data_IF_725053020094
#
_entry.id   IF_725053020094
#
_cell.length_a   1.000
_cell.length_b   1.000
_cell.length_c   1.000
_cell.angle_alpha   90.00
_cell.angle_beta   90.00
_cell.angle_gamma   90.00
#
_symmetry.space_group_name_H-M   'P 1'
#
loop_
_entity.id
_entity.type
_entity.pdbx_description
1 polymer ?
#
# COMPACT_ATOMS: atom_id res chain seq x y z
N UNK A 1 18.48 7.45 -3.96
CA UNK A 1 18.30 7.95 -5.36
C UNK A 1 16.57 7.74 -5.66
N UNK A 2 16.27 8.52 -6.55
CA UNK A 2 14.57 8.36 -7.14
C UNK A 2 14.44 9.72 -7.83
N UNK A 3 12.76 9.16 -9.06
CA UNK A 3 12.63 9.56 -10.41
C UNK A 3 11.27 10.03 -9.68
N UNK A 4 11.09 11.05 -10.67
CA UNK A 4 9.33 11.93 -10.75
C UNK A 4 9.03 12.28 -12.15
N UNK A 5 7.79 11.32 -12.29
CA UNK A 5 7.60 11.24 -13.79
C UNK A 5 5.78 12.17 -13.94
N UNK A 6 5.22 12.57 -14.67
CA UNK A 6 4.06 12.85 -14.86
C UNK A 6 3.33 11.51 -15.72
N UNK A 7 2.24 11.43 -15.45
CA UNK A 7 1.41 10.32 -15.95
C UNK A 7 1.59 9.93 -17.11
N UNK A 8 1.88 10.72 -18.33
CA UNK A 8 2.42 10.46 -19.51
C UNK A 8 3.68 9.76 -19.64
N UNK A 9 4.81 10.47 -18.82
CA UNK A 9 6.20 10.10 -18.94
C UNK A 9 6.28 8.32 -17.59
N UNK A 10 5.15 8.21 -16.49
CA UNK A 10 5.24 6.82 -15.96
C UNK A 10 5.02 5.88 -17.36
N UNK A 11 4.01 6.19 -17.52
CA UNK A 11 3.35 5.27 -18.95
C UNK A 11 3.99 4.97 -19.50
N UNK A 12 4.85 5.80 -20.37
CA UNK A 12 6.33 5.52 -21.37
C UNK A 12 7.30 4.86 -20.81
N UNK A 13 7.58 4.70 -19.47
CA UNK A 13 8.55 3.66 -19.03
C UNK A 13 8.22 2.87 -18.35
N UNK A 14 7.29 2.14 -18.18
CA UNK A 14 6.44 1.34 -17.61
C UNK A 14 6.15 0.12 -18.61
N UNK A 15 5.96 0.65 -20.18
CA UNK A 15 5.85 -0.15 -20.97
C UNK A 15 7.44 -1.11 -21.37
N UNK A 16 8.19 -0.69 -21.05
CA UNK A 16 9.55 -0.96 -20.99
C UNK A 16 9.47 -2.51 -20.27
N UNK A 17 8.64 -2.11 -18.86
CA UNK A 17 8.52 -3.39 -17.88
C UNK A 17 8.10 -4.58 -18.88
N UNK A 18 6.87 -4.65 -19.78
CA UNK A 18 6.60 -5.86 -20.98
C UNK A 18 5.01 -6.20 -20.11
N UNK A 19 4.55 -5.40 -19.54
CA UNK A 19 3.62 -5.48 -18.48
C UNK A 19 2.30 -4.90 -19.31
N UNK A 20 1.25 -5.47 -19.37
CA UNK A 20 0.06 -4.94 -19.96
C UNK A 20 -0.98 -3.87 -19.44
N UNK A 21 -0.90 -3.88 -18.16
CA UNK A 21 -1.78 -3.33 -17.30
C UNK A 21 -0.84 -2.52 -16.30
N UNK A 22 -1.46 -1.25 -15.83
CA UNK A 22 -0.70 -0.96 -14.94
C UNK A 22 -0.58 -1.08 -13.58
N UNK A 23 0.62 -1.17 -12.56
CA UNK A 23 0.74 -1.20 -11.77
C UNK A 23 -0.17 -1.28 -10.52
N UNK A 24 -1.41 -1.63 -10.20
CA UNK A 24 -2.33 -1.39 -8.99
C UNK A 24 -1.16 -1.02 -7.74
N UNK A 25 -1.64 -0.16 -6.94
CA UNK A 25 -2.97 0.88 -7.04
C UNK A 25 -2.91 2.30 -7.83
N UNK A 26 -1.55 1.94 -8.78
CA UNK A 26 -1.08 3.43 -9.66
C UNK A 26 -2.45 3.63 -10.92
N UNK A 27 -3.04 4.65 -11.02
CA UNK A 27 -3.95 5.20 -11.64
C UNK A 27 -3.53 5.97 -12.37
N UNK A 28 -3.16 5.71 -14.01
CA UNK A 28 -2.39 6.54 -14.75
C UNK A 28 -3.30 7.11 -15.81
N UNK A 29 -3.60 8.67 -16.55
CA UNK A 29 -4.42 9.04 -16.87
C UNK A 29 -3.32 9.32 -17.88
N UNK A 30 -3.78 8.73 -19.62
CA UNK A 30 -2.50 9.83 -20.47
C UNK A 30 -3.33 11.01 -20.89
N UNK A 31 -2.46 12.17 -21.27
CA UNK A 31 -3.07 13.05 -21.48
C UNK A 31 -3.49 13.72 -22.82
N UNK A 32 -3.13 12.88 -23.97
CA UNK A 32 -3.27 12.58 -25.34
C UNK A 32 -5.40 12.25 -25.61
N UNK A 33 -5.40 13.47 -26.47
CA UNK A 33 -6.95 13.02 -26.60
C UNK A 33 -7.40 12.88 -28.10
N UNK A 34 -5.99 12.53 -28.71
CA UNK A 34 -6.15 12.27 -30.17
C UNK A 34 -5.02 11.20 -30.79
N UNK A 35 -5.62 10.50 -31.83
CA UNK A 35 -4.44 9.64 -31.83
C UNK A 35 -2.83 10.39 -32.66
N UNK A 36 -3.04 11.57 -32.79
CA UNK A 36 -2.28 12.50 -33.16
C UNK A 36 -1.53 12.96 -32.49
N UNK A 37 -1.98 13.71 -31.47
CA UNK A 37 -1.16 13.87 -30.48
C UNK A 37 -0.86 12.87 -29.36
N UNK A 38 -1.10 12.21 -29.59
CA UNK A 38 -0.31 10.26 -28.62
C UNK A 38 0.70 10.31 -29.47
N UNK A 39 0.60 10.21 -31.10
CA UNK A 39 2.06 10.01 -31.99
C UNK A 39 2.86 10.92 -31.48
N UNK A 40 2.33 11.96 -31.61
CA UNK A 40 4.20 13.36 -30.77
C UNK A 40 4.16 13.23 -29.63
N UNK A 41 3.42 13.21 -28.80
CA UNK A 41 3.99 12.86 -27.27
C UNK A 41 4.59 11.46 -27.09
N UNK A 42 4.56 10.17 -27.77
CA UNK A 42 5.33 9.23 -27.70
C UNK A 42 6.60 9.17 -28.42
N UNK A 43 6.74 10.02 -29.31
CA UNK A 43 8.11 10.76 -30.27
C UNK A 43 8.77 11.39 -29.56
N UNK A 44 8.07 12.76 -28.96
CA UNK A 44 9.13 13.48 -27.72
C UNK A 44 9.69 12.59 -26.53
N UNK A 45 9.09 11.57 -26.14
CA UNK A 45 9.08 10.47 -24.75
C UNK A 45 10.67 9.92 -25.11
N UNK A 46 10.39 9.15 -26.51
CA UNK A 46 11.46 8.69 -26.64
C UNK A 46 12.35 8.96 -26.86
N UNK A 47 12.30 10.15 -27.37
CA UNK A 47 13.66 11.20 -27.45
C UNK A 47 14.28 11.19 -25.93
N UNK A 48 13.56 11.84 -25.08
CA UNK A 48 14.02 12.35 -23.64
C UNK A 48 14.04 11.47 -22.73
N UNK A 49 13.08 9.81 -22.73
CA UNK A 49 13.35 9.16 -21.90
C UNK A 49 13.78 7.72 -23.17
N UNK A 50 15.12 7.53 -23.61
CA UNK A 50 15.24 6.37 -24.46
C UNK A 50 14.79 5.29 -23.45
N UNK A 51 14.61 4.03 -23.75
CA UNK A 51 14.71 2.34 -23.45
C UNK A 51 16.35 2.58 -22.92
N UNK A 52 16.14 1.45 -21.59
CA UNK A 52 17.64 1.56 -21.09
C UNK A 52 18.67 2.39 -20.84
N UNK A 53 18.24 3.85 -20.61
CA UNK A 53 19.00 4.98 -20.83
C UNK A 53 19.25 5.30 -19.35
N UNK A 54 18.83 4.66 -18.38
CA UNK A 54 18.77 4.59 -17.10
C UNK A 54 19.09 3.23 -16.81
N UNK A 55 19.86 2.85 -16.61
CA UNK A 55 20.20 1.21 -15.88
C UNK A 55 19.11 1.31 -14.69
N UNK A 56 19.37 2.13 -13.67
CA UNK A 56 18.74 2.04 -12.16
C UNK A 56 17.51 1.70 -12.22
N UNK A 57 17.16 3.23 -13.22
CA UNK A 57 15.14 3.21 -13.66
C UNK A 57 15.20 1.54 -14.06
N UNK A 58 15.51 1.11 -14.91
CA UNK A 58 15.16 0.20 -15.57
C UNK A 58 15.37 -1.13 -14.60
N UNK A 59 16.22 -1.22 -14.01
CA UNK A 59 16.02 -1.88 -12.36
C UNK A 59 14.89 -1.86 -11.64
N UNK A 60 14.63 -0.64 -11.33
CA UNK A 60 13.43 -0.32 -10.51
C UNK A 60 12.04 -0.83 -11.07
N UNK A 61 12.07 -0.73 -12.57
CA UNK A 61 10.95 -1.09 -13.23
C UNK A 61 10.75 -2.74 -13.11
N UNK A 62 11.92 -3.42 -13.84
CA UNK A 62 12.03 -4.94 -13.09
C UNK A 62 11.04 -5.56 -11.75
N UNK A 63 11.71 -4.40 -10.60
CA UNK A 63 11.27 -5.12 -9.39
C UNK A 63 9.87 -4.53 -9.17
N UNK A 64 9.30 -3.59 -9.84
CA UNK A 64 8.05 -3.27 -9.56
C UNK A 64 7.40 -4.36 -10.55
N UNK A 65 7.61 -4.84 -11.70
CA UNK A 65 6.67 -5.89 -12.28
C UNK A 65 6.73 -7.25 -11.81
N UNK A 66 8.06 -7.72 -11.56
CA UNK A 66 8.23 -9.12 -10.79
C UNK A 66 8.71 -9.00 -9.41
N UNK A 67 8.04 -8.34 -8.33
CA UNK A 67 8.35 -8.60 -6.66
C UNK A 67 8.59 -9.65 -5.99
N UNK A 68 9.56 -10.17 -5.00
CA UNK A 68 9.03 -11.02 -4.35
C UNK A 68 7.83 -11.23 -3.00
N UNK A 69 7.91 -9.62 -2.74
CA UNK A 69 7.31 -9.18 -1.80
C UNK A 69 6.50 -7.94 -2.06
N UNK A 70 5.13 -7.57 -2.23
CA UNK A 70 4.57 -6.35 -2.54
C UNK A 70 3.62 -6.01 -1.16
N UNK A 71 3.89 -4.39 -1.13
CA UNK A 71 2.99 -3.92 -0.55
C UNK A 71 1.80 -2.55 -1.12
N UNK A 72 0.79 -2.81 -1.23
CA UNK A 72 -0.30 -1.79 -1.58
C UNK A 72 -0.84 -1.17 -0.66
N UNK A 73 -0.58 0.25 -0.69
CA UNK A 73 -1.53 1.19 0.22
C UNK A 73 -2.20 1.81 -0.68
N UNK A 74 -3.59 2.12 -0.18
CA UNK A 74 -4.80 3.09 -0.66
C UNK A 74 -5.21 3.94 0.37
N UNK A 75 -5.78 4.96 0.30
CA UNK A 75 -6.49 5.38 1.63
C UNK A 75 -6.72 6.52 1.58
N UNK A 76 -6.53 7.74 2.32
CA UNK A 76 -6.46 9.48 2.31
C UNK A 76 -7.25 9.64 3.29
N UNK A 77 -7.15 11.07 3.70
CA UNK A 77 -8.06 11.68 4.43
C UNK A 77 -9.30 12.29 3.55
N UNK A 78 -10.42 12.62 4.27
CA UNK A 78 -12.01 12.84 3.70
C UNK A 78 -11.92 14.10 2.67
N UNK A 79 -10.59 15.00 1.94
CA UNK A 79 -10.56 16.08 1.97
C UNK A 79 -9.78 16.06 0.43
N UNK A 80 -10.67 16.13 -0.45
CA UNK A 80 -9.61 16.57 -1.89
C UNK A 80 -8.09 16.68 -2.26
N UNK A 81 -7.65 15.34 -2.70
CA UNK A 81 -6.21 15.67 -2.36
C UNK A 81 -5.18 15.36 -1.61
N UNK A 82 -5.94 14.32 -0.40
CA UNK A 82 -5.37 13.28 0.41
C UNK A 82 -5.23 12.20 -0.15
N UNK A 83 -5.71 11.79 -1.26
CA UNK A 83 -5.71 10.40 -1.42
C UNK A 83 -4.05 9.61 -1.79
N UNK A 84 -3.83 8.95 -1.26
CA UNK A 84 -2.92 7.70 -0.76
C UNK A 84 -3.02 6.87 -1.92
N UNK A 85 -2.32 6.44 -3.00
CA UNK A 85 -1.66 5.45 -3.85
C UNK A 85 -0.16 5.12 -3.65
N UNK A 86 -0.08 3.65 -3.52
CA UNK A 86 1.31 3.50 -2.98
C UNK A 86 1.42 1.91 -3.24
N UNK A 87 2.95 1.70 -4.34
CA UNK A 87 3.37 0.57 -4.08
C UNK A 87 4.52 0.28 -3.58
N UNK A 88 4.85 -0.23 -2.79
CA UNK A 88 6.41 -0.57 -2.30
C UNK A 88 6.54 -1.89 -2.74
N UNK A 89 7.63 -2.63 -3.71
CA UNK A 89 8.04 -3.54 -3.91
C UNK A 89 9.39 -4.29 -3.66
N UNK A 90 9.23 -5.31 -3.29
CA UNK A 90 10.97 -5.43 -2.49
C UNK A 90 11.14 -7.04 -3.68
N UNK A 91 12.48 -7.10 -3.80
CA UNK A 91 13.59 -8.10 -4.06
C UNK A 91 14.32 -8.41 -3.67
N UNK A 92 15.32 -9.38 -3.03
CA UNK A 92 15.94 -9.58 -1.75
C UNK A 92 16.72 -8.54 -0.64
N UNK A 93 17.00 -7.54 -0.81
CA UNK A 93 17.79 -6.45 -0.22
C UNK A 93 17.54 -5.12 -0.89
N UNK A 94 16.33 -5.01 -1.84
CA UNK A 94 16.35 -3.63 -2.37
C UNK A 94 14.68 -3.44 -2.51
N UNK A 95 14.66 -2.42 -2.19
CA UNK A 95 12.71 -2.14 -1.75
C UNK A 95 12.05 -0.92 -2.86
N UNK A 96 11.68 -0.94 -3.89
CA UNK A 96 11.67 0.24 -4.84
C UNK A 96 9.54 0.66 -4.35
N UNK A 97 9.51 2.43 -4.21
CA UNK A 97 8.31 2.54 -3.79
C UNK A 97 8.41 3.51 -4.78
N UNK A 98 6.65 2.99 -5.54
CA UNK A 98 6.16 4.40 -6.42
C UNK A 98 5.26 4.64 -5.42
N UNK A 99 4.99 6.18 -5.66
CA UNK A 99 3.52 6.98 -4.71
C UNK A 99 3.20 7.67 -6.04
N UNK A 100 1.77 7.55 -5.96
CA UNK A 100 1.55 8.53 -6.57
C UNK A 100 0.44 9.73 -5.99
N UNK A 101 1.01 11.23 -6.55
CA UNK A 101 0.59 12.31 -5.93
C UNK A 101 -1.10 12.17 -6.37
N UNK A 102 -1.81 12.75 -5.42
CA UNK A 102 -3.26 13.30 -6.30
C UNK A 102 -3.26 13.49 -7.30
N UNK A 103 -4.37 13.39 -7.91
CA UNK A 103 -4.34 13.89 -9.49
C UNK A 103 -5.79 14.87 -9.45
N UNK A 104 -5.90 15.76 -10.82
CA UNK A 104 -7.09 16.37 -10.82
C UNK A 104 -8.41 15.94 -11.09
N UNK A 105 -8.25 14.48 -10.78
CA UNK A 105 -9.70 13.86 -10.84
C UNK A 105 -9.76 12.53 -9.84
N UNK A 106 -11.05 12.31 -9.34
CA UNK A 106 -10.56 11.47 -8.05
C UNK A 106 -10.34 10.10 -8.52
N UNK A 107 -10.70 9.67 -9.56
CA UNK A 107 -10.45 8.50 -10.03
C UNK A 107 -9.06 8.14 -10.81
N UNK A 108 -7.90 9.29 -11.00
CA UNK A 108 -7.05 9.26 -11.64
C UNK A 108 -5.78 9.95 -10.89
N UNK A 109 -4.73 9.19 -10.11
CA UNK A 109 -3.57 10.24 -9.58
C UNK A 109 -2.78 11.26 -10.76
N UNK A 110 -1.86 12.24 -9.72
CA UNK A 110 -1.01 12.66 -10.78
C UNK A 110 0.34 12.32 -11.25
N UNK A 111 1.70 13.31 -10.52
CA UNK A 111 2.87 12.55 -10.52
C UNK A 111 3.20 11.23 -9.79
N UNK A 112 3.86 10.76 -10.32
CA UNK A 112 4.45 9.03 -10.08
C UNK A 112 6.10 9.62 -9.46
N UNK A 113 6.20 9.31 -8.29
CA UNK A 113 7.58 8.96 -7.40
C UNK A 113 7.65 7.68 -7.15
N UNK A 114 9.12 7.31 -8.26
CA UNK A 114 9.79 6.35 -8.04
C UNK A 114 11.23 6.12 -7.43
N UNK A 115 11.03 5.35 -6.24
CA UNK A 115 12.78 5.30 -5.10
C UNK A 115 12.73 4.38 -4.79
N UNK A 116 14.25 3.85 -5.06
CA UNK A 116 15.07 2.86 -4.51
C UNK A 116 15.21 3.01 -3.22
N UNK A 117 15.63 1.98 -2.72
CA UNK A 117 16.08 1.72 -0.91
C UNK A 117 16.58 0.33 -0.53
N UNK A 118 16.98 0.17 0.66
CA UNK A 118 17.03 -0.78 1.29
C UNK A 118 15.99 -1.36 1.46
N UNK A 119 15.64 -2.99 2.09
CA UNK A 119 14.20 -3.40 1.94
C UNK A 119 14.15 -3.42 3.61
N UNK A 120 15.43 -3.87 4.83
CA UNK A 120 15.21 -3.18 5.90
C UNK A 120 14.44 -1.82 6.32
N UNK A 121 14.08 -1.07 5.26
CA UNK A 121 13.07 0.43 5.70
C UNK A 121 12.21 0.82 4.71
N UNK A 122 11.72 -0.30 4.33
CA UNK A 122 10.50 -0.22 3.75
C UNK A 122 9.05 -0.13 4.10
N UNK A 123 9.36 -0.34 5.65
CA UNK A 123 8.00 -0.07 6.74
C UNK A 123 8.05 0.81 7.07
N UNK A 124 8.94 1.42 7.49
CA UNK A 124 9.08 3.45 7.59
C UNK A 124 8.90 4.05 6.53
N UNK A 125 9.61 3.79 5.28
CA UNK A 125 8.78 4.54 4.31
C UNK A 125 7.64 4.28 3.09
N UNK A 126 7.18 2.99 4.05
CA UNK A 126 5.23 3.29 3.73
C UNK A 126 4.60 4.06 4.76
N UNK A 127 4.91 3.58 5.93
CA UNK A 127 4.29 4.48 6.97
C UNK A 127 4.28 5.89 6.88
N UNK A 128 5.89 6.76 6.38
CA UNK A 128 5.93 8.22 6.35
C UNK A 128 4.75 8.46 5.64
N UNK A 129 4.17 8.12 4.57
CA UNK A 129 3.45 8.19 3.88
C UNK A 129 1.92 8.59 4.24
N UNK A 130 1.60 8.26 5.41
CA UNK A 130 0.43 8.23 5.83
C UNK A 130 0.19 9.78 6.68
N UNK A 131 -0.93 10.00 7.22
CA UNK A 131 -0.88 11.37 7.56
C UNK A 131 -0.50 11.01 9.07
N UNK A 132 0.17 12.56 9.61
CA UNK A 132 0.99 12.06 10.88
C UNK A 132 -0.11 12.38 11.85
N UNK A 133 -0.63 11.04 12.61
CA UNK A 133 -1.58 10.88 13.44
C UNK A 133 -0.81 10.37 14.44
N UNK A 134 -1.04 10.88 16.07
CA UNK A 134 -1.23 9.73 17.11
C UNK A 134 -1.67 8.46 17.36
N UNK A 135 -0.88 7.08 17.85
CA UNK A 135 -1.82 6.65 17.96
C UNK A 135 -3.12 6.70 18.91
N UNK A 136 -4.76 5.73 18.27
CA UNK A 136 -5.50 5.99 19.55
C UNK A 136 -5.21 5.71 20.80
N UNK A 137 -6.37 5.85 21.94
CA UNK A 137 -6.04 6.21 23.20
C UNK A 137 -7.21 4.82 23.44
N UNK A 138 -7.45 4.65 23.01
CA UNK A 138 -8.13 2.63 23.52
C UNK A 138 -7.52 1.83 23.58
N UNK A 139 -7.42 0.97 24.70
CA UNK A 139 -7.07 -0.18 24.37
C UNK A 139 -7.05 -1.25 22.83
N UNK A 140 -5.93 -1.82 22.76
CA UNK A 140 -6.36 -3.20 21.64
C UNK A 140 -7.39 -4.22 22.15
N UNK A 141 -8.00 -4.56 20.98
CA UNK A 141 -9.42 -5.40 21.61
C UNK A 141 -9.25 -6.40 20.49
N UNK A 142 -9.55 -7.69 20.64
CA UNK A 142 -10.11 -8.59 20.05
C UNK A 142 -11.64 -9.06 19.76
N UNK A 143 -12.47 -9.69 18.56
CA UNK A 143 -13.74 -9.98 18.61
C UNK A 143 -14.00 -11.20 17.92
N UNK A 144 -14.71 -12.25 17.41
CA UNK A 144 -15.38 -12.54 16.63
C UNK A 144 -15.84 -11.62 15.53
N UNK A 145 -15.69 -12.01 14.46
CA UNK A 145 -15.89 -10.67 12.96
C UNK A 145 -17.15 -10.88 13.03
N UNK A 146 -17.88 -12.37 13.18
CA UNK A 146 -19.21 -12.09 12.64
C UNK A 146 -20.34 -11.11 13.55
N UNK A 147 -19.68 -11.32 14.76
CA UNK A 147 -20.69 -10.93 15.83
C UNK A 147 -20.35 -9.25 15.66
N UNK A 148 -19.22 -8.89 15.63
CA UNK A 148 -18.84 -7.04 15.26
C UNK A 148 -19.14 -6.63 14.19
N UNK A 149 -19.76 -7.80 12.29
CA UNK A 149 -20.38 -7.18 11.80
C UNK A 149 -22.04 -7.12 12.07
N UNK A 150 -22.67 -8.22 13.17
CA UNK A 150 -24.14 -7.91 12.97
C UNK A 150 -24.44 -6.69 14.33
N UNK A 151 -25.55 -6.18 13.14
CA UNK A 151 -26.27 -5.10 13.63
C UNK A 151 -27.55 -4.83 14.89
N UNK A 152 -27.96 -6.15 14.33
CA UNK A 152 -29.04 -6.38 14.48
C UNK A 152 -29.59 -7.00 15.98
N UNK A 153 -28.26 -8.03 16.72
CA UNK A 153 -28.31 -8.68 17.92
C UNK A 153 -28.27 -7.89 18.47
N UNK A 154 -29.41 -7.49 19.73
CA UNK A 154 -29.20 -6.53 20.89
C UNK A 154 -28.04 -7.30 22.13
N UNK A 155 -27.55 -8.44 22.04
CA UNK A 155 -26.81 -9.09 23.26
C UNK A 155 -25.23 -9.08 22.85
N UNK A 156 -24.31 -8.30 22.77
CA UNK A 156 -23.25 -9.28 22.46
C UNK A 156 -22.74 -10.08 23.68
N UNK A 157 -22.74 -11.18 23.56
CA UNK A 157 -21.84 -12.12 24.49
C UNK A 157 -20.82 -11.46 24.87
N UNK A 158 -20.15 -10.93 24.02
CA UNK A 158 -18.37 -10.50 24.08
C UNK A 158 -18.45 -8.71 24.85
N UNK A 159 -17.81 -8.50 26.11
CA UNK A 159 -17.57 -7.12 26.19
C UNK A 159 -17.15 -6.23 25.21
N UNK A 160 -16.02 -6.78 24.28
CA UNK A 160 -15.32 -6.38 23.26
C UNK A 160 -16.31 -5.59 21.80
N UNK A 161 -17.16 -6.47 21.55
CA UNK A 161 -18.18 -6.40 20.63
C UNK A 161 -18.49 -4.72 20.06
N UNK A 162 -19.59 -4.27 21.52
CA UNK A 162 -20.18 -3.44 21.24
C UNK A 162 -18.79 -1.81 21.34
N UNK A 163 -18.07 -2.17 21.87
CA UNK A 163 -16.70 -1.44 22.43
C UNK A 163 -16.07 -1.22 20.85
N UNK A 164 -15.84 -2.43 19.87
CA UNK A 164 -15.54 -2.31 18.48
C UNK A 164 -15.74 -1.52 18.11
N UNK A 165 -17.62 -2.16 18.09
CA UNK A 165 -18.00 -1.55 17.18
C UNK A 165 -18.76 0.36 17.51
N UNK A 166 -18.61 0.13 18.52
CA UNK A 166 -19.06 2.00 18.62
C UNK A 166 -17.53 2.84 18.18
N UNK A 167 -16.03 2.29 18.20
CA UNK A 167 -14.82 2.99 17.75
C UNK A 167 -15.18 3.04 15.86
N UNK A 168 -15.57 1.99 15.68
CA UNK A 168 -15.99 1.52 14.61
C UNK A 168 -16.71 2.86 13.51
N UNK A 169 -17.70 3.61 14.21
CA UNK A 169 -18.86 4.27 13.65
C UNK A 169 -18.31 5.66 14.41
N UNK A 170 -17.63 5.88 14.99
CA UNK A 170 -17.09 7.71 15.00
C UNK A 170 -16.20 7.65 13.80
N UNK A 171 -16.57 9.53 13.37
CA UNK A 171 -16.19 10.28 12.52
C UNK A 171 -14.80 9.44 12.46
N UNK A 172 -14.24 9.57 11.19
CA UNK A 172 -13.00 9.08 11.13
C UNK A 172 -12.61 10.62 10.43
N UNK A 173 -11.04 11.13 10.54
CA UNK A 173 -10.76 11.91 9.71
C UNK A 173 -9.45 11.39 8.48
N UNK A 174 -9.15 10.27 8.40
CA UNK A 174 -8.72 9.49 7.66
C UNK A 174 -8.89 7.66 7.28
N UNK A 175 -8.43 7.40 6.65
CA UNK A 175 -9.03 5.79 6.28
C UNK A 175 -8.31 5.04 5.22
N UNK A 176 -8.25 3.89 5.33
CA UNK A 176 -8.05 3.31 4.03
C UNK A 176 -7.23 1.69 3.76
N UNK A 177 -6.78 1.10 3.08
CA UNK A 177 -5.93 -0.57 3.60
C UNK A 177 -4.67 -0.70 2.86
N UNK A 178 -4.15 -1.82 3.60
CA UNK A 178 -2.99 -2.57 3.28
C UNK A 178 -3.26 -3.75 2.82
N UNK A 179 -2.52 -4.24 1.73
CA UNK A 179 -2.48 -5.20 1.15
C UNK A 179 -1.24 -5.83 1.16
N UNK A 180 -0.52 -6.85 1.88
CA UNK A 180 0.61 -7.18 1.84
C UNK A 180 0.72 -8.51 1.05
N UNK A 181 1.58 -9.01 0.30
CA UNK A 181 1.87 -10.38 -0.55
C UNK A 181 3.38 -10.24 -0.75
N UNK A 182 3.46 -11.93 -0.06
CA UNK A 182 5.06 -12.50 -0.01
C UNK A 182 5.08 -13.91 -0.75
N UNK A 183 6.36 -13.92 -1.16
CA UNK A 183 6.85 -15.15 -1.79
C UNK A 183 6.02 -15.03 -3.37
N UNK A 184 5.86 -14.10 -3.87
CA UNK A 184 5.45 -13.33 -5.17
C UNK A 184 6.42 -14.12 -6.36
N UNK A 185 7.78 -15.14 -5.68
CA UNK A 185 8.23 -15.40 -6.79
C UNK A 185 8.14 -16.92 -6.55
N UNK A 186 7.60 -17.63 -5.96
CA UNK A 186 7.11 -18.63 -5.57
C UNK A 186 5.53 -19.19 -6.78
N UNK A 187 5.67 -20.62 -6.77
CA UNK A 187 4.25 -20.94 -7.27
C UNK A 187 3.80 -20.71 -6.80
N UNK A 188 3.52 -21.35 -5.63
CA UNK A 188 2.14 -21.20 -4.37
C UNK A 188 2.92 -20.11 -3.48
N UNK A 189 2.42 -18.61 -3.75
CA UNK A 189 2.24 -17.50 -2.67
C UNK A 189 1.94 -17.56 -1.52
N UNK A 190 2.46 -17.04 -0.64
CA UNK A 190 1.82 -16.85 1.04
C UNK A 190 0.58 -16.29 0.84
N UNK A 191 -1.10 -16.52 1.11
CA UNK A 191 -2.04 -15.73 1.26
C UNK A 191 -1.99 -14.36 1.70
N UNK A 192 -2.13 -13.36 0.99
CA UNK A 192 -2.20 -11.89 1.38
C UNK A 192 -2.75 -11.44 2.67
N UNK A 193 -1.97 -10.43 3.59
CA UNK A 193 -2.18 -10.35 4.94
C UNK A 193 -2.91 -8.98 4.06
N UNK A 194 -4.22 -8.93 5.03
CA UNK A 194 -5.20 -7.21 4.61
C UNK A 194 -4.82 -6.62 6.34
N UNK A 195 -4.93 -5.25 5.79
CA UNK A 195 -4.78 -4.14 7.06
C UNK A 195 -6.25 -3.31 7.02
N UNK A 196 -6.85 -2.87 7.79
CA UNK A 196 -7.48 -1.13 7.33
C UNK A 196 -6.92 -0.34 8.57
N UNK A 197 -6.98 0.62 8.07
CA UNK A 197 -6.88 1.91 8.89
C UNK A 197 -7.69 2.82 8.82
N UNK A 198 -7.55 3.40 10.36
CA UNK A 198 -8.47 4.28 10.82
C UNK A 198 -8.14 5.75 11.60
N UNK A 199 -8.20 6.73 11.00
CA UNK A 199 -7.85 7.51 12.02
C UNK A 199 -8.97 8.17 12.98
N UNK A 200 -9.52 8.45 13.88
CA UNK A 200 -10.70 8.61 14.53
C UNK A 200 -10.55 9.80 14.98
N UNK A 201 -11.29 11.06 14.59
CA UNK A 201 -11.22 12.08 15.29
C UNK A 201 -11.35 12.29 16.71
N UNK A 202 -10.65 13.39 17.40
CA UNK A 202 -10.82 13.65 18.37
C UNK A 202 -9.81 12.45 19.16
N UNK A 203 -8.76 11.74 19.01
CA UNK A 203 -8.75 10.27 19.46
C UNK A 203 -7.43 10.00 19.07
N UNK A 204 -7.01 9.24 17.52
CA UNK A 204 -6.23 8.73 16.99
C UNK A 204 -6.24 7.79 16.17
N UNK A 205 -5.15 6.92 15.72
CA UNK A 205 -4.54 6.00 14.39
C UNK A 205 -4.90 4.36 15.44
N UNK A 206 -5.80 3.57 14.65
CA UNK A 206 -6.02 2.23 14.81
C UNK A 206 -5.95 1.75 13.53
N UNK A 207 -5.40 0.72 13.95
CA UNK A 207 -5.21 -0.95 12.45
C UNK A 207 -5.66 -1.56 13.11
N UNK A 208 -6.53 -2.20 12.12
CA UNK A 208 -7.30 -3.26 11.97
C UNK A 208 -7.54 -4.14 11.35
N UNK A 209 -7.11 -5.73 11.87
CA UNK A 209 -7.16 -6.72 10.92
C UNK A 209 -8.38 -7.83 10.93
N UNK A 210 -9.23 -8.24 10.16
CA UNK A 210 -10.29 -8.82 9.99
C UNK A 210 -9.67 -10.18 9.51
N UNK A 211 -10.24 -11.42 10.32
CA UNK A 211 -9.98 -12.66 9.68
C UNK A 211 -11.46 -13.28 9.91
N UNK A 212 -11.16 -14.24 11.02
CA UNK A 212 -12.24 -15.07 11.88
C UNK A 212 -12.32 -13.98 12.94
N UNK A 213 -11.67 -12.95 13.59
CA UNK A 213 -11.61 -12.33 14.52
C UNK A 213 -11.49 -10.97 13.97
N UNK A 214 -11.62 -10.00 14.29
CA UNK A 214 -11.58 -8.87 14.22
C UNK A 214 -10.78 -8.06 15.95
N UNK A 215 -9.11 -7.74 15.03
CA UNK A 215 -8.59 -7.14 16.15
C UNK A 215 -8.30 -5.67 15.42
N UNK A 216 -8.30 -4.99 16.88
CA UNK A 216 -8.28 -3.28 16.85
C UNK A 216 -7.16 -2.87 17.80
N UNK A 217 -6.22 -2.08 16.82
CA UNK A 217 -5.02 -1.80 18.06
C UNK A 217 -4.77 -0.29 17.65
N UNK A 218 -4.19 0.37 18.51
CA UNK A 218 -3.88 1.50 18.62
C UNK A 218 -2.42 1.43 17.64
N UNK A 219 -2.61 2.61 16.75
CA UNK A 219 -1.06 2.08 15.97
C UNK A 219 -0.27 3.53 15.05
N UNK A 220 0.36 3.67 16.09
CA UNK A 220 1.23 5.14 15.31
C UNK A 220 2.12 4.46 14.07
N UNK A 221 2.78 5.54 13.27
CA UNK A 221 3.97 5.69 12.49
C UNK A 221 5.03 4.61 12.68
N UNK A 222 5.24 4.84 13.93
CA UNK A 222 6.72 3.93 14.55
C UNK A 222 6.05 1.71 14.47
N UNK A 223 4.63 2.19 15.25
CA UNK A 223 4.38 0.66 15.38
C UNK A 223 3.69 0.17 14.01
N UNK A 224 3.56 1.07 13.12
CA UNK A 224 2.72 0.99 11.73
C UNK A 224 4.05 0.20 11.21
N UNK A 225 5.13 0.92 10.84
CA UNK A 225 6.39 0.63 10.24
C UNK A 225 6.92 -0.71 10.50
N UNK A 226 6.93 -1.15 11.87
CA UNK A 226 7.14 -2.12 12.46
C UNK A 226 6.55 -3.44 11.86
N UNK A 227 4.89 -2.91 12.30
CA UNK A 227 4.38 -4.33 11.53
C UNK A 227 4.30 -4.57 10.41
N UNK A 228 4.49 -3.60 9.15
CA UNK A 228 4.89 -3.87 7.96
C UNK A 228 6.45 -4.07 7.54
N UNK A 229 7.00 -4.16 8.47
CA UNK A 229 8.48 -4.42 8.26
C UNK A 229 8.52 -6.00 8.82
N UNK A 230 7.99 -6.31 9.76
CA UNK A 230 8.17 -7.84 10.29
C UNK A 230 7.43 -8.67 9.30
N UNK A 231 5.82 -7.84 8.67
CA UNK A 231 5.14 -8.82 7.42
C UNK A 231 5.89 -9.11 6.42
N UNK A 232 7.54 -8.55 6.09
CA UNK A 232 8.12 -9.13 4.68
C UNK A 232 9.25 -9.51 5.37
N UNK A 233 9.76 -9.81 6.79
CA UNK A 233 10.80 -10.50 7.19
C UNK A 233 10.24 -11.84 6.47
N UNK A 234 11.27 -12.88 6.19
CA UNK A 234 11.08 -14.01 5.54
C UNK A 234 10.35 -14.71 6.48
N UNK A 235 9.03 -15.57 6.95
CA UNK A 235 9.13 -16.59 7.60
C UNK A 235 10.26 -17.69 7.72
N UNK A 236 11.10 -17.61 8.82
CA UNK A 236 12.37 -18.00 8.94
C UNK A 236 11.43 -19.55 9.69
N UNK A 237 11.65 -20.62 8.52
CA UNK A 237 11.10 -21.89 9.22
C UNK A 237 11.93 -22.37 10.22
N UNK A 238 11.04 -22.48 11.14
CA UNK A 238 11.33 -22.84 12.92
C UNK A 238 10.95 -24.24 12.51
N UNK A 239 11.22 -25.11 11.56
CA UNK A 239 10.74 -26.36 12.34
C UNK A 239 12.45 -27.51 12.11
N UNK A 240 13.16 -27.22 13.48
CA UNK A 240 13.91 -28.09 13.95
C UNK A 240 13.39 -28.53 14.72
N UNK A 241 13.13 -30.04 14.43
CA UNK A 241 13.79 -31.91 15.41
C UNK A 241 12.40 -31.56 16.55
N UNK A 242 11.95 -32.80 16.48
CA UNK A 242 11.06 -34.04 17.39
C UNK A 242 11.32 -34.68 16.73
N UNK A 243 13.02 -35.85 16.51
CA UNK A 243 12.50 -36.61 17.69
C UNK A 243 12.13 -38.10 17.13
N UNK A 244 13.21 -38.47 16.58
CA UNK A 244 13.47 -40.10 16.63
C UNK A 244 14.65 -40.71 18.22
#
# INVERSE_FOLDING_TARGET
MGWTFSADEFAHVWRESGQDRMPFPLRVLESPRTEDEAVRVRAALRERLPGGGDPDLAACLRIIAAPHARIVLVGGAHTPGSEIRLLACSVYDHAVLAVQEPGTRPDFGGRVRVSIGHTAGIGARVAACLPDTPPGREPAREADADAVRDEETVVATHPAVPRIQRLLRRPHTAEGHIRIETGLDRPTPTPPVHYSWIDVAGDGRYLLRAGETVHVVPAAAGQLAAQLQRRLAPVHSSNTRRSG
#
